data_IF_115490698276
#
_entry.id   IF_115490698276
#
_cell.length_a   1.000
_cell.length_b   1.000
_cell.length_c   1.000
_cell.angle_alpha   90.00
_cell.angle_beta   90.00
_cell.angle_gamma   90.00
#
_symmetry.space_group_name_H-M   'P 1'
#
loop_
_entity.id
_entity.type
_entity.pdbx_description
1 polymer ?
#
# COMPACT_ATOMS: atom_id res chain seq x y z
N UNK A 1 -5.55 -17.78 -16.42
CA UNK A 1 -6.17 -16.79 -16.96
C UNK A 1 -6.46 -15.49 -15.61
N UNK A 2 -5.70 -14.73 -16.11
CA UNK A 2 -5.50 -13.25 -15.00
C UNK A 2 -7.19 -12.63 -14.85
N UNK A 3 -7.50 -12.41 -13.96
CA UNK A 3 -8.81 -12.15 -13.43
C UNK A 3 -8.81 -10.64 -13.01
N UNK A 4 -9.58 -9.62 -13.24
CA UNK A 4 -9.74 -8.59 -12.72
C UNK A 4 -10.86 -8.03 -12.02
N UNK A 5 -11.12 -7.51 -11.00
CA UNK A 5 -11.94 -6.93 -10.44
C UNK A 5 -12.29 -5.27 -10.70
N UNK A 6 -13.81 -4.53 -11.03
CA UNK A 6 -13.43 -3.64 -10.80
C UNK A 6 -13.35 -2.24 -9.70
N UNK A 7 -13.06 -1.47 -9.57
CA UNK A 7 -12.49 -0.60 -8.14
C UNK A 7 -12.97 0.80 -8.78
N UNK A 8 -13.33 1.66 -7.74
CA UNK A 8 -13.20 3.08 -8.59
C UNK A 8 -12.92 4.16 -7.00
N UNK A 9 -12.13 5.06 -7.44
CA UNK A 9 -11.70 6.02 -7.11
C UNK A 9 -12.80 7.38 -7.51
N UNK A 10 -12.22 8.87 -7.06
CA UNK A 10 -12.75 9.94 -7.52
C UNK A 10 -12.23 10.70 -8.90
N UNK A 11 -11.68 9.74 -9.45
CA UNK A 11 -11.56 10.01 -10.91
C UNK A 11 -12.10 8.64 -12.07
N UNK A 12 -13.06 7.96 -11.06
CA UNK A 12 -13.64 7.03 -12.17
C UNK A 12 -13.28 5.30 -12.07
N UNK A 13 -13.84 4.44 -12.54
CA UNK A 13 -13.68 2.99 -12.50
C UNK A 13 -12.48 2.86 -13.54
N UNK A 14 -12.00 1.65 -12.58
CA UNK A 14 -10.47 0.69 -13.40
C UNK A 14 -10.50 -0.60 -12.52
N UNK A 15 -9.94 -1.05 -14.19
CA UNK A 15 -9.82 -2.76 -13.55
C UNK A 15 -8.56 -2.76 -12.66
N UNK A 16 -8.60 -3.88 -11.80
CA UNK A 16 -7.84 -4.43 -10.61
C UNK A 16 -7.63 -5.87 -10.39
N UNK A 17 -6.38 -6.23 -10.76
CA UNK A 17 -6.32 -7.82 -10.79
C UNK A 17 -7.10 -8.38 -9.21
N UNK A 18 -7.69 -9.71 -9.85
CA UNK A 18 -8.91 -9.73 -9.02
C UNK A 18 -8.59 -10.25 -7.02
N UNK A 19 -6.97 -10.66 -7.04
CA UNK A 19 -6.25 -11.32 -6.07
C UNK A 19 -5.37 -9.87 -5.02
N UNK A 20 -5.21 -8.82 -6.41
CA UNK A 20 -4.37 -7.89 -5.74
C UNK A 20 -4.80 -7.29 -4.74
N UNK A 21 -4.46 -7.00 -3.45
CA UNK A 21 -4.49 -6.38 -1.84
C UNK A 21 -4.76 -4.90 -2.08
N UNK A 22 -3.78 -3.99 -3.13
CA UNK A 22 -4.26 -2.73 -3.57
C UNK A 22 -5.06 -2.75 -4.37
N UNK A 23 -5.65 -1.24 -4.15
CA UNK A 23 -7.13 -0.66 -4.86
C UNK A 23 -6.95 0.44 -5.55
N UNK A 24 -7.92 1.34 -6.41
CA UNK A 24 -8.07 2.03 -7.55
C UNK A 24 -6.35 2.75 -7.52
N UNK A 25 -6.73 3.54 -6.30
CA UNK A 25 -5.14 4.72 -6.55
C UNK A 25 -4.02 4.07 -6.61
N UNK A 26 -3.82 3.18 -6.42
CA UNK A 26 -2.56 2.18 -6.80
C UNK A 26 -2.38 1.94 -7.94
N UNK A 27 -3.40 1.01 -8.30
CA UNK A 27 -3.63 0.83 -10.02
C UNK A 27 -3.47 1.96 -11.11
N UNK A 28 -4.00 2.89 -10.27
CA UNK A 28 -3.68 4.30 -11.56
C UNK A 28 -2.06 4.96 -11.22
N UNK A 29 -1.57 4.90 -10.17
CA UNK A 29 -0.02 5.35 -9.98
C UNK A 29 0.51 4.17 -10.99
N UNK A 30 0.42 2.69 -11.09
CA UNK A 30 0.67 1.94 -11.75
C UNK A 30 0.42 1.93 -12.87
N UNK A 31 -0.41 2.05 -13.69
CA UNK A 31 -0.77 2.94 -15.19
C UNK A 31 0.06 4.19 -15.54
N UNK A 32 -0.13 4.97 -14.34
CA UNK A 32 1.23 6.58 -14.42
C UNK A 32 2.38 6.42 -14.97
N UNK A 33 2.93 5.60 -14.04
CA UNK A 33 4.45 5.22 -14.02
C UNK A 33 5.03 4.00 -14.45
N UNK A 34 4.89 4.22 -15.50
CA UNK A 34 5.26 2.88 -16.38
C UNK A 34 6.82 3.25 -17.08
N UNK A 35 7.89 3.11 -16.08
CA UNK A 35 8.65 3.96 -16.58
C UNK A 35 10.26 2.88 -16.71
N UNK A 36 10.27 2.37 -15.39
CA UNK A 36 11.54 1.23 -15.45
C UNK A 36 11.04 -0.35 -15.00
N UNK A 37 10.04 -0.41 -14.59
CA UNK A 37 9.47 -1.70 -14.21
C UNK A 37 10.07 -2.15 -12.56
N UNK A 38 11.03 -1.56 -11.90
CA UNK A 38 11.43 -1.17 -10.77
C UNK A 38 10.68 -0.57 -9.40
N UNK A 39 10.20 -1.65 -8.59
CA UNK A 39 9.68 -1.51 -7.30
C UNK A 39 10.66 -0.97 -6.41
N UNK A 40 9.84 -0.03 -5.87
CA UNK A 40 10.97 0.55 -4.46
C UNK A 40 11.59 -0.36 -3.43
N UNK A 41 12.45 -0.27 -3.38
CA UNK A 41 13.62 -1.12 -2.08
C UNK A 41 12.24 -1.65 -1.20
N UNK A 42 12.58 -3.06 -1.12
CA UNK A 42 12.11 -3.89 0.54
C UNK A 42 12.59 -3.02 1.62
N UNK A 43 13.80 -2.45 1.46
CA UNK A 43 13.83 -1.87 2.83
C UNK A 43 12.79 -0.62 2.81
N UNK A 44 12.71 0.32 2.02
CA UNK A 44 12.02 1.23 1.93
C UNK A 44 10.78 1.01 2.59
N UNK A 45 10.20 -0.10 2.45
CA UNK A 45 8.62 -0.86 2.05
C UNK A 45 8.52 -0.81 3.74
N UNK A 46 9.49 -1.86 4.30
CA UNK A 46 9.91 -2.31 6.05
C UNK A 46 9.66 -0.99 6.10
N UNK A 47 10.26 -0.11 6.27
CA UNK A 47 10.55 1.14 6.84
C UNK A 47 8.95 2.12 7.02
N UNK A 48 8.18 1.60 5.64
CA UNK A 48 7.22 2.63 5.77
C UNK A 48 6.12 1.55 6.90
N UNK A 49 5.84 0.59 6.67
CA UNK A 49 5.71 -0.22 7.41
C UNK A 49 5.47 -0.16 9.31
N UNK A 50 6.82 0.02 9.36
CA UNK A 50 7.25 0.54 11.04
C UNK A 50 6.66 1.90 11.22
N UNK A 51 6.63 2.49 10.11
CA UNK A 51 5.96 3.89 10.70
C UNK A 51 4.80 3.91 10.56
N UNK A 52 3.81 3.32 10.19
CA UNK A 52 2.56 2.90 10.37
C UNK A 52 1.97 2.12 11.48
N UNK A 53 2.57 1.20 11.89
CA UNK A 53 2.86 0.55 12.87
C UNK A 53 2.84 1.18 14.06
N UNK A 54 3.85 2.10 14.61
CA UNK A 54 3.67 3.08 15.19
C UNK A 54 2.91 3.73 15.07
N UNK A 55 2.43 4.38 14.26
CA UNK A 55 1.34 5.35 14.32
C UNK A 55 0.01 4.52 14.69
N UNK A 56 0.01 3.59 14.33
CA UNK A 56 -2.03 3.20 14.77
C UNK A 56 -1.52 2.47 16.72
N UNK A 57 -0.61 2.39 16.88
CA UNK A 57 -0.25 2.36 18.41
C UNK A 57 -0.23 3.57 18.93
N UNK A 58 0.37 4.53 18.67
CA UNK A 58 0.58 5.78 19.46
C UNK A 58 -1.42 6.29 19.33
N UNK A 59 -2.08 6.38 18.01
CA UNK A 59 -3.15 7.02 17.90
C UNK A 59 -4.49 5.83 18.65
N UNK A 60 -3.76 4.28 18.60
CA UNK A 60 -4.78 3.60 19.77
C UNK A 60 -4.34 4.54 21.05
N UNK A 61 -3.67 4.78 21.50
CA UNK A 61 -3.07 5.21 22.92
C UNK A 61 -4.42 6.57 23.06
N UNK A 62 -3.81 7.37 21.84
CA UNK A 62 -4.31 9.02 22.06
C UNK A 62 -6.00 8.68 21.90
N UNK A 63 -6.80 7.72 21.84
CA UNK A 63 -8.04 7.59 21.38
C UNK A 63 -8.74 7.69 20.30
N UNK A 64 -7.57 8.20 19.41
CA UNK A 64 -8.30 8.14 17.77
C UNK A 64 -8.25 7.25 16.92
N UNK A 65 -7.86 5.76 17.33
CA UNK A 65 -8.36 4.68 16.33
C UNK A 65 -8.42 3.77 17.46
N UNK A 66 -9.72 2.78 17.16
CA UNK A 66 -10.38 1.76 17.62
C UNK A 66 -9.31 0.99 18.38
N UNK A 67 -9.38 0.33 19.33
CA UNK A 67 -7.86 -1.22 19.52
C UNK A 67 -7.79 -2.15 18.45
N UNK A 68 -9.29 -2.25 18.09
CA UNK A 68 -9.68 -3.65 16.80
C UNK A 68 -8.66 -3.33 15.45
N UNK A 69 -8.97 -2.12 15.10
CA UNK A 69 -8.53 -1.48 13.82
C UNK A 69 -6.86 -1.33 14.35
N UNK A 70 -6.73 -0.80 15.22
CA UNK A 70 -5.25 -0.49 16.01
C UNK A 70 -4.73 -1.73 15.64
N UNK A 71 -4.96 -3.06 16.04
CA UNK A 71 -4.29 -4.43 16.12
C UNK A 71 -4.32 -5.14 14.77
N UNK A 72 -5.30 -4.74 14.18
CA UNK A 72 -5.86 -5.31 12.52
C UNK A 72 -4.57 -4.33 11.84
N UNK A 73 -4.19 -3.27 12.07
CA UNK A 73 -3.03 -2.22 10.90
C UNK A 73 -1.31 -2.91 11.53
N UNK A 74 -1.52 -3.18 13.13
CA UNK A 74 -0.28 -4.20 13.26
C UNK A 74 0.09 -5.32 12.76
N UNK A 75 -0.95 -5.97 12.88
CA UNK A 75 -1.15 -7.29 12.24
C UNK A 75 -0.52 -7.61 10.72
N UNK A 76 -0.93 -6.62 10.13
CA UNK A 76 -0.76 -6.54 8.54
C UNK A 76 0.68 -5.88 8.48
N UNK A 77 1.18 -5.00 9.26
CA UNK A 77 2.20 -4.16 9.47
C UNK A 77 3.50 -5.31 9.40
N UNK A 78 3.11 -5.83 10.56
CA UNK A 78 4.19 -6.72 11.00
C UNK A 78 4.09 -8.23 9.50
N UNK A 79 3.48 -8.69 9.26
CA UNK A 79 3.16 -9.66 8.15
C UNK A 79 4.56 -8.83 7.23
N UNK A 80 4.02 -7.89 6.31
CA UNK A 80 5.23 -7.13 5.34
C UNK A 80 6.57 -6.71 5.92
N UNK A 81 6.86 -6.43 7.78
CA UNK A 81 8.11 -6.36 8.24
C UNK A 81 8.52 -7.96 7.89
N UNK A 82 8.05 -8.84 8.25
CA UNK A 82 8.06 -10.37 7.91
C UNK A 82 8.67 -11.10 6.69
N UNK A 83 8.34 -10.18 5.94
CA UNK A 83 9.09 -10.37 4.06
C UNK A 83 7.80 -10.58 3.37
N UNK A 84 6.70 -10.54 3.64
CA UNK A 84 5.28 -10.64 3.37
C UNK A 84 4.62 -9.71 2.07
N UNK A 85 3.88 -9.88 1.26
CA UNK A 85 3.38 -9.09 0.27
C UNK A 85 4.04 -8.41 -0.62
N UNK A 86 5.62 -7.91 -0.48
CA UNK A 86 6.36 -7.34 -1.07
C UNK A 86 5.70 -6.86 -2.71
N UNK A 87 4.88 -8.19 -3.42
CA UNK A 87 4.59 -7.89 -4.40
C UNK A 87 3.35 -7.09 -4.91
N UNK A 88 2.68 -6.68 -3.75
CA UNK A 88 1.41 -5.60 -3.33
C UNK A 88 2.14 -4.04 -3.27
N UNK A 89 3.27 -3.64 -3.82
CA UNK A 89 3.76 -2.39 -3.70
C UNK A 89 4.66 -2.66 -4.93
N UNK A 90 3.75 -2.41 -6.05
CA UNK A 90 4.11 -2.86 -7.46
C UNK A 90 4.47 -1.30 -8.40
N UNK A 91 4.24 0.06 -7.39
CA UNK A 91 4.36 1.08 -8.01
C UNK A 91 5.71 1.21 -8.24
N UNK A 92 6.28 1.87 -9.50
CA UNK A 92 7.48 1.95 -10.09
C UNK A 92 8.16 3.25 -9.23
N UNK A 93 9.32 2.87 -9.39
CA UNK A 93 10.18 4.26 -8.31
C UNK A 93 10.80 5.48 -8.83
N UNK A 94 10.49 5.62 -10.22
CA UNK A 94 10.23 7.12 -10.76
C UNK A 94 8.56 7.31 -10.59
N UNK A 95 8.89 7.82 -9.90
CA UNK A 95 7.16 8.27 -9.40
C UNK A 95 7.37 10.21 -9.03
N UNK A 96 6.03 10.57 -8.41
CA UNK A 96 6.63 12.35 -8.73
C UNK A 96 7.11 12.57 -7.43
N UNK A 97 7.67 11.40 -6.52
CA UNK A 97 9.27 12.70 -5.81
C UNK A 97 8.67 12.75 -4.38
N UNK A 98 7.31 13.35 -4.20
CA UNK A 98 6.90 13.52 -2.76
C UNK A 98 6.80 12.42 -2.02
N UNK A 99 6.99 11.11 -2.31
CA UNK A 99 6.40 9.73 -1.73
C UNK A 99 4.93 9.55 -1.72
N UNK A 100 4.00 10.27 -2.18
CA UNK A 100 2.59 9.71 -2.12
C UNK A 100 2.52 8.53 -2.85
N UNK A 101 2.66 8.38 -3.59
CA UNK A 101 2.35 6.89 -4.36
C UNK A 101 2.78 5.68 -3.74
N UNK A 102 4.09 5.85 -2.66
CA UNK A 102 4.58 4.87 -1.86
C UNK A 102 4.16 4.83 -0.67
N UNK A 103 3.07 5.86 -0.54
CA UNK A 103 2.70 5.66 0.50
C UNK A 103 1.00 5.12 0.34
N UNK A 104 0.60 5.20 -0.79
CA UNK A 104 -0.79 4.77 -0.90
C UNK A 104 -0.69 3.35 -0.74
#
# INVERSE_FOLDING_TARGET
>A
MSQFRTESDSMGELQVPANALYQAQTQRAINNFQISGLAMPKQFITALAYIKQAAAQSNAALGHLSQSKAKAIEQACQAIIDGKHFSEFPVDVFQTGSGASSNM
#
